data_IF_105134476995
#
_entry.id   IF_105134476995
#
_cell.length_a   1.000
_cell.length_b   1.000
_cell.length_c   1.000
_cell.angle_alpha   90.00
_cell.angle_beta   90.00
_cell.angle_gamma   90.00
#
_symmetry.space_group_name_H-M   'P 1'
#
loop_
_entity.id
_entity.type
_entity.pdbx_description
1 polymer ?
#
# COMPACT_ATOMS: atom_id res chain seq x y z
N UNK A 1 -23.18 3.04 -4.29
CA UNK A 1 -21.31 2.27 -4.73
C UNK A 1 -20.83 1.42 -5.39
N UNK A 2 -20.03 1.93 -6.06
CA UNK A 2 -19.53 1.18 -7.31
C UNK A 2 -18.05 1.37 -7.36
N UNK A 3 -17.89 -0.37 -7.53
CA UNK A 3 -16.11 -0.51 -6.65
C UNK A 3 -16.12 -2.10 -7.73
N UNK A 4 -14.81 -1.81 -8.68
CA UNK A 4 -14.85 -2.77 -9.49
C UNK A 4 -13.33 -3.46 -9.69
N UNK A 5 -12.93 -4.29 -8.86
CA UNK A 5 -11.78 -5.42 -9.74
C UNK A 5 -13.07 -6.51 -9.06
N UNK A 6 -13.09 -7.66 -10.22
CA UNK A 6 -13.96 -8.42 -10.21
C UNK A 6 -13.39 -9.81 -9.80
N UNK A 7 -11.78 -9.63 -10.46
CA UNK A 7 -10.77 -10.54 -10.08
C UNK A 7 -10.00 -10.40 -10.64
N UNK A 8 -8.27 -10.06 -10.21
CA UNK A 8 -7.05 -9.62 -10.70
C UNK A 8 -6.19 -11.10 -10.04
N UNK A 9 -6.49 -12.14 -10.26
CA UNK A 9 -5.47 -13.46 -9.47
C UNK A 9 -4.68 -13.55 -10.50
N UNK A 10 -3.53 -12.74 -9.88
CA UNK A 10 -2.31 -12.59 -9.85
C UNK A 10 -0.79 -13.08 -9.39
N UNK A 11 -0.44 -14.30 -9.27
CA UNK A 11 0.58 -15.22 -8.66
C UNK A 11 1.58 -14.34 -8.60
N UNK A 12 2.01 -13.22 -8.40
CA UNK A 12 3.59 -12.36 -8.97
C UNK A 12 3.93 -12.20 -7.62
N UNK A 13 5.25 -12.65 -7.62
CA UNK A 13 6.16 -13.04 -6.21
C UNK A 13 6.61 -11.38 -6.43
N UNK A 14 6.06 -10.40 -5.21
CA UNK A 14 6.37 -8.89 -4.91
C UNK A 14 7.99 -8.98 -4.79
N UNK A 15 8.59 -8.79 -6.33
CA UNK A 15 10.43 -8.59 -6.82
C UNK A 15 10.15 -7.48 -5.50
N UNK A 16 11.31 -6.38 -5.78
CA UNK A 16 11.76 -5.54 -5.19
C UNK A 16 11.19 -4.23 -5.96
N UNK A 17 10.52 -4.05 -6.66
CA UNK A 17 9.60 -2.59 -7.33
C UNK A 17 8.31 -2.63 -6.61
N UNK A 18 7.76 -4.01 -5.93
CA UNK A 18 6.62 -3.85 -5.60
C UNK A 18 5.11 -3.72 -6.06
N UNK A 19 4.40 -3.39 -5.63
CA UNK A 19 2.84 -2.93 -6.37
C UNK A 19 2.97 -1.64 -6.14
N UNK A 20 2.16 -0.50 -6.02
CA UNK A 20 1.38 0.51 -5.94
C UNK A 20 -0.21 0.72 -5.36
N UNK A 21 -0.67 1.09 -4.62
CA UNK A 21 -2.42 1.27 -4.81
C UNK A 21 -2.40 2.85 -4.07
N UNK A 22 -3.73 3.66 -4.66
CA UNK A 22 -3.81 4.99 -4.40
C UNK A 22 -5.19 4.62 -3.71
N UNK A 23 -4.91 4.98 -2.06
CA UNK A 23 -5.68 5.54 -1.15
C UNK A 23 -6.86 6.50 -1.30
N UNK A 24 -8.26 6.27 -1.05
CA UNK A 24 -8.64 7.31 -0.69
C UNK A 24 -9.71 6.89 -0.19
N UNK A 25 -10.62 8.43 0.86
CA UNK A 25 -11.21 8.10 1.96
C UNK A 25 -12.99 7.86 1.34
N UNK A 26 -13.74 7.71 2.02
CA UNK A 26 -14.97 7.24 1.99
C UNK A 26 -15.88 8.57 1.24
N UNK A 27 -15.40 9.53 0.98
CA UNK A 27 -15.73 10.82 0.30
C UNK A 27 -14.40 11.00 -1.09
N UNK A 28 -13.85 10.21 -1.22
CA UNK A 28 -13.20 10.18 -2.21
C UNK A 28 -12.21 11.01 -1.89
N UNK A 29 -11.55 11.66 -1.21
CA UNK A 29 -10.57 12.83 -0.42
C UNK A 29 -9.24 11.49 -0.79
N UNK A 30 -8.28 12.05 -1.54
CA UNK A 30 -6.58 11.37 -1.77
C UNK A 30 -6.00 11.62 -0.40
N UNK A 31 -6.24 10.41 0.19
CA UNK A 31 -5.20 10.24 1.21
C UNK A 31 -3.47 9.85 1.58
N UNK A 32 -3.12 9.04 0.20
CA UNK A 32 -2.09 9.03 0.05
C UNK A 32 -1.91 7.73 -0.72
N UNK A 33 -0.38 7.21 -1.37
CA UNK A 33 0.22 6.17 -2.00
C UNK A 33 0.66 5.27 -1.20
N UNK A 34 0.22 3.65 -1.47
CA UNK A 34 1.21 3.06 -0.62
C UNK A 34 1.55 2.39 -1.77
N UNK A 35 2.74 1.79 -1.03
CA UNK A 35 3.73 0.77 -1.80
C UNK A 35 3.90 -0.49 -1.03
N UNK A 36 3.66 -1.67 -1.65
CA UNK A 36 4.09 -2.90 -1.31
C UNK A 36 4.73 -4.23 -1.50
N UNK A 37 5.89 -3.61 -0.85
CA UNK A 37 7.05 -4.68 -1.74
C UNK A 37 7.44 -5.89 -0.68
N UNK A 38 8.73 -6.32 -0.96
CA UNK A 38 9.31 -7.38 -0.55
C UNK A 38 9.59 -7.59 0.55
N UNK A 39 9.99 -6.20 0.97
CA UNK A 39 10.45 -5.43 1.95
C UNK A 39 9.43 -5.27 3.42
N UNK A 40 7.98 -4.92 3.04
CA UNK A 40 7.18 -4.40 4.09
C UNK A 40 6.01 -3.35 2.94
N UNK A 41 5.79 -2.85 3.92
CA UNK A 41 5.01 -1.29 2.86
C UNK A 41 5.92 -0.29 3.28
N UNK A 42 5.55 0.67 2.31
CA UNK A 42 5.75 1.79 2.03
C UNK A 42 4.58 3.51 1.84
N UNK A 43 4.11 4.11 3.43
CA UNK A 43 3.19 4.76 3.25
C UNK A 43 3.51 6.12 2.71
N UNK A 44 2.95 6.61 1.70
CA UNK A 44 3.38 7.97 1.25
C UNK A 44 2.21 9.31 1.65
N UNK A 45 2.25 9.58 2.84
CA UNK A 45 0.70 10.40 3.15
C UNK A 45 0.68 11.95 1.96
N UNK A 46 -0.69 11.88 1.40
CA UNK A 46 -0.66 12.84 0.39
C UNK A 46 -0.13 12.56 -0.68
N UNK A 47 1.13 14.03 -1.17
CA UNK A 47 1.70 13.81 -2.24
C UNK A 47 2.88 13.64 -2.16
N UNK A 48 3.55 12.92 -1.41
CA UNK A 48 4.82 12.32 -0.63
C UNK A 48 5.17 11.67 -1.84
N UNK A 49 6.42 11.62 -1.67
CA UNK A 49 7.47 11.09 -3.15
C UNK A 49 7.78 9.92 -1.81
N UNK A 50 7.83 8.69 -2.52
CA UNK A 50 8.09 7.40 -2.22
C UNK A 50 9.79 7.60 -1.30
N UNK A 51 10.94 8.59 -1.92
CA UNK A 51 11.56 8.41 -1.32
C UNK A 51 11.42 9.25 0.30
N UNK A 52 10.73 9.81 0.58
CA UNK A 52 10.70 10.59 1.64
C UNK A 52 8.59 10.13 2.61
N UNK A 53 8.63 8.57 2.35
CA UNK A 53 7.75 7.67 2.76
C UNK A 53 8.27 7.21 4.09
N UNK A 54 6.96 6.87 5.14
CA UNK A 54 7.06 6.32 5.77
C UNK A 54 7.24 4.60 5.85
N UNK A 55 8.26 3.90 6.10
CA UNK A 55 8.32 2.33 5.88
C UNK A 55 8.20 1.37 6.99
N UNK A 56 7.80 0.66 6.91
CA UNK A 56 7.81 -0.76 8.07
C UNK A 56 7.97 -1.75 7.30
N UNK A 57 8.26 -2.90 7.88
CA UNK A 57 8.75 -4.19 7.75
C UNK A 57 7.30 -4.76 7.73
N UNK A 58 7.75 -5.72 7.41
CA UNK A 58 6.26 -6.96 7.45
C UNK A 58 6.31 -7.25 9.01
N UNK A 59 7.16 -7.67 9.68
CA UNK A 59 7.29 -7.65 11.20
C UNK A 59 6.48 -6.98 11.93
N UNK A 60 6.87 -5.66 11.92
CA UNK A 60 6.31 -4.72 12.58
C UNK A 60 4.65 -4.82 12.05
N UNK A 61 4.41 -4.47 10.80
CA UNK A 61 3.34 -4.57 10.44
C UNK A 61 2.66 -5.62 10.74
N UNK A 62 2.83 -6.68 10.76
CA UNK A 62 2.19 -7.83 11.38
C UNK A 62 1.68 -7.89 13.16
N UNK A 63 3.28 -7.24 13.59
CA UNK A 63 2.90 -7.40 15.07
C UNK A 63 1.97 -5.87 15.16
N UNK A 64 1.56 -5.22 14.10
CA UNK A 64 0.52 -4.23 14.87
C UNK A 64 -0.91 -4.83 14.42
N UNK A 65 -1.08 -5.71 13.47
CA UNK A 65 -1.98 -5.66 13.17
C UNK A 65 -2.66 -7.21 13.96
N UNK A 66 -1.70 -7.73 15.07
CA UNK A 66 -2.20 -8.94 16.08
C UNK A 66 -2.36 -8.40 17.22
N UNK A 67 -2.08 -6.96 17.58
CA UNK A 67 -2.25 -6.45 18.77
C UNK A 67 -3.45 -6.18 19.35
#
# INVERSE_FOLDING_TARGET
MKVMINDLSVAMEVKNKGVEFRVHDNQGNFQGDCYVTKSGLTWCQGKTLKANGISVSWEEFIEWMNS
#
